data_IF_704452357470
#
_entry.id   IF_704452357470
#
_cell.length_a   1.000
_cell.length_b   1.000
_cell.length_c   1.000
_cell.angle_alpha   90.00
_cell.angle_beta   90.00
_cell.angle_gamma   90.00
#
_symmetry.space_group_name_H-M   'P 1'
#
loop_
_entity.id
_entity.type
_entity.pdbx_description
1 polymer ?
#
# COMPACT_ATOMS: atom_id res chain seq x y z
N UNK A 1 -47.16 -20.33 33.33
CA UNK A 1 -45.83 -20.73 32.69
C UNK A 1 -45.68 -19.79 31.28
N UNK A 2 -45.06 -18.83 31.57
CA UNK A 2 -45.02 -17.52 30.34
C UNK A 2 -43.60 -18.21 29.76
N UNK A 3 -43.44 -18.54 28.00
CA UNK A 3 -42.62 -18.24 27.18
C UNK A 3 -42.00 -17.29 27.31
N UNK A 4 -41.00 -16.60 27.22
CA UNK A 4 -40.02 -15.92 26.83
C UNK A 4 -39.41 -15.81 25.83
N UNK A 5 -40.02 -15.28 25.10
CA UNK A 5 -39.61 -15.33 23.14
C UNK A 5 -38.55 -14.12 23.61
N UNK A 6 -37.02 -14.49 23.42
CA UNK A 6 -35.94 -14.14 23.44
C UNK A 6 -36.19 -13.45 21.50
N UNK A 7 -36.18 -12.37 21.57
CA UNK A 7 -35.83 -11.40 20.09
C UNK A 7 -34.41 -11.20 19.82
N UNK A 8 -33.80 -12.35 19.02
CA UNK A 8 -32.53 -12.04 18.63
C UNK A 8 -32.84 -10.46 17.44
N UNK A 9 -32.59 -9.22 17.67
CA UNK A 9 -32.46 -8.23 16.76
C UNK A 9 -31.48 -7.16 17.20
N UNK A 10 -30.21 -8.08 16.86
CA UNK A 10 -28.73 -7.68 17.04
C UNK A 10 -28.06 -7.41 16.04
N UNK A 11 -27.90 -8.93 15.42
CA UNK A 11 -27.09 -9.47 14.25
C UNK A 11 -26.19 -8.32 13.23
N UNK A 12 -27.84 -7.88 12.28
CA UNK A 12 -27.16 -7.10 10.85
C UNK A 12 -27.07 -5.96 11.53
N UNK A 13 -27.60 -5.51 12.64
CA UNK A 13 -27.11 -3.91 12.81
C UNK A 13 -25.74 -3.52 13.66
N UNK A 14 -25.80 -4.82 14.64
CA UNK A 14 -24.41 -5.06 15.11
C UNK A 14 -22.94 -5.05 13.89
N UNK A 15 -23.35 -5.94 12.66
CA UNK A 15 -22.25 -6.26 11.99
C UNK A 15 -22.47 -4.89 10.99
N UNK A 16 -22.99 -3.97 10.36
CA UNK A 16 -23.08 -3.04 9.98
C UNK A 16 -22.31 -1.65 10.59
N UNK A 17 -22.55 -1.60 12.09
CA UNK A 17 -21.94 -0.83 12.61
C UNK A 17 -20.21 -1.13 13.15
N UNK A 18 -19.89 -2.73 13.30
CA UNK A 18 -18.75 -2.67 13.11
C UNK A 18 -18.01 -2.50 11.39
N UNK A 19 -18.57 -2.74 10.35
CA UNK A 19 -17.88 -2.60 9.30
C UNK A 19 -18.13 -0.91 9.24
N UNK A 20 -18.90 -0.41 9.42
CA UNK A 20 -18.65 1.40 9.44
C UNK A 20 -17.22 1.83 10.38
N UNK A 21 -17.40 0.96 11.34
CA UNK A 21 -16.29 1.41 12.27
C UNK A 21 -15.05 0.82 11.52
N UNK A 22 -15.00 -0.23 10.35
CA UNK A 22 -13.74 -0.91 9.96
C UNK A 22 -13.50 0.34 9.10
N UNK A 23 -13.83 0.72 8.39
CA UNK A 23 -13.82 1.48 7.70
C UNK A 23 -13.43 2.57 7.76
N UNK A 24 -13.63 3.13 9.17
CA UNK A 24 -13.01 4.60 9.22
C UNK A 24 -11.82 3.90 10.10
N UNK A 25 -11.42 3.15 10.44
CA UNK A 25 -10.14 2.49 10.33
C UNK A 25 -9.23 2.29 9.69
N UNK A 26 -9.62 1.87 8.56
CA UNK A 26 -9.31 1.34 7.24
C UNK A 26 -8.29 2.83 6.73
N UNK A 27 -9.47 4.13 7.24
CA UNK A 27 -8.62 5.60 6.19
C UNK A 27 -8.10 5.95 7.30
N UNK A 28 -7.94 5.70 8.87
CA UNK A 28 -6.88 6.11 9.66
C UNK A 28 -5.86 5.85 10.07
N UNK A 29 -5.11 7.00 9.71
CA UNK A 29 -3.07 7.01 9.79
C UNK A 29 -3.10 6.76 11.52
N UNK A 30 -4.06 7.10 12.88
CA UNK A 30 -4.22 7.22 13.60
C UNK A 30 -4.62 5.45 14.14
N UNK A 31 -4.32 4.35 13.83
CA UNK A 31 -5.02 3.12 13.78
C UNK A 31 -3.89 2.67 14.75
N UNK A 32 -2.63 2.94 14.08
CA UNK A 32 -0.90 2.25 14.37
C UNK A 32 -1.04 3.72 15.25
N UNK A 33 -0.66 3.15 16.79
CA UNK A 33 -0.47 4.24 17.89
C UNK A 33 1.14 4.60 17.47
N UNK A 34 1.90 4.99 16.19
CA UNK A 34 3.21 5.42 15.98
C UNK A 34 3.27 7.17 15.93
N UNK A 35 3.66 7.78 16.26
CA UNK A 35 3.56 9.36 16.30
C UNK A 35 4.38 9.44 15.08
N UNK A 36 5.17 8.37 14.19
CA UNK A 36 5.64 8.66 13.09
C UNK A 36 4.88 8.20 12.04
N UNK A 37 3.60 7.83 12.22
CA UNK A 37 2.95 6.82 11.07
C UNK A 37 1.99 7.90 10.07
N UNK A 38 2.21 8.11 9.19
CA UNK A 38 1.25 9.30 8.26
C UNK A 38 0.30 8.21 7.20
N UNK A 39 0.59 7.08 7.08
CA UNK A 39 -0.49 5.84 5.90
C UNK A 39 -1.00 5.27 7.05
N UNK A 40 -2.14 5.44 6.09
CA UNK A 40 -3.51 4.80 6.34
C UNK A 40 -3.51 3.51 5.14
N UNK A 41 -4.41 2.30 5.23
CA UNK A 41 -4.76 1.31 4.40
C UNK A 41 -4.81 1.64 3.33
N UNK A 42 -6.13 3.07 3.43
CA UNK A 42 -6.30 3.94 2.05
C UNK A 42 -5.04 4.71 1.55
N UNK A 43 -3.98 4.95 1.98
CA UNK A 43 -2.87 5.32 0.94
C UNK A 43 -2.54 4.59 -0.05
N UNK A 44 -2.50 3.48 0.15
CA UNK A 44 -2.14 2.58 -1.19
C UNK A 44 -2.95 1.13 -1.15
N UNK A 45 -4.43 1.36 -1.15
CA UNK A 45 -5.06 0.53 -1.77
C UNK A 45 -6.60 1.22 -1.89
N UNK A 46 -7.06 1.19 -2.95
CA UNK A 46 -8.19 0.66 -3.41
C UNK A 46 -9.27 0.02 -3.26
N UNK A 47 -10.38 0.06 -2.91
CA UNK A 47 -11.75 -0.66 -2.39
C UNK A 47 -12.75 -1.32 -3.47
N UNK A 48 -12.87 -0.33 -4.81
CA UNK A 48 -13.58 -0.62 -5.54
C UNK A 48 -13.05 -1.44 -6.79
N UNK A 49 -13.75 -2.19 -7.53
CA UNK A 49 -13.03 -3.72 -8.20
C UNK A 49 -12.11 -2.99 -9.23
N UNK A 50 -12.58 -1.70 -9.80
CA UNK A 50 -12.32 -1.09 -11.01
C UNK A 50 -11.08 -0.02 -10.18
N UNK A 51 -9.60 0.12 -10.56
CA UNK A 51 -8.78 1.14 -9.80
C UNK A 51 -9.14 2.41 -10.48
N UNK A 52 -9.54 3.58 -9.88
CA UNK A 52 -10.01 5.05 -10.69
C UNK A 52 -8.45 5.33 -11.38
N UNK A 53 -8.99 6.01 -12.35
CA UNK A 53 -7.98 6.39 -13.53
C UNK A 53 -7.46 7.65 -13.07
N UNK A 54 -5.89 7.48 -13.46
CA UNK A 54 -5.16 8.54 -12.99
C UNK A 54 -4.41 7.88 -11.10
N UNK A 55 -4.64 6.78 -11.10
CA UNK A 55 -3.92 6.40 -9.57
C UNK A 55 -3.20 5.40 -10.04
N UNK A 56 -1.94 4.64 -9.76
CA UNK A 56 -1.29 3.94 -9.36
C UNK A 56 -0.58 3.28 -8.03
N UNK A 57 -0.93 2.43 -7.87
CA UNK A 57 -0.69 2.32 -5.99
C UNK A 57 -0.16 0.84 -5.81
N UNK A 58 1.01 0.93 -4.93
CA UNK A 58 1.59 0.32 -4.33
C UNK A 58 1.05 -1.32 -4.27
N UNK A 59 -0.36 -1.31 -3.53
CA UNK A 59 -0.98 -2.52 -3.35
C UNK A 59 -2.08 -2.78 -4.04
N UNK A 60 -2.27 -4.08 -4.34
CA UNK A 60 -3.80 -4.23 -5.44
C UNK A 60 -4.84 -3.51 -4.33
N UNK A 61 -5.86 -3.74 -5.64
CA UNK A 61 -7.43 -3.33 -4.82
C UNK A 61 -7.41 -4.57 -3.92
N UNK A 62 -8.52 -3.80 -2.73
CA UNK A 62 -9.24 -4.71 -1.95
C UNK A 62 -10.23 -5.51 -1.94
N UNK A 63 -11.20 -4.83 -3.32
CA UNK A 63 -12.14 -5.50 -3.90
C UNK A 63 -11.92 -7.10 -3.39
N UNK A 64 -12.76 -8.34 -2.93
CA UNK A 64 -13.12 -9.71 -2.71
C UNK A 64 -11.68 -9.35 -1.53
N UNK A 65 -10.83 -8.80 -0.99
CA UNK A 65 -9.94 -9.22 -0.38
C UNK A 65 -10.57 -10.55 0.55
N UNK A 66 -11.13 -10.71 1.06
CA UNK A 66 -11.89 -11.64 2.61
C UNK A 66 -12.05 -13.08 1.22
N UNK A 67 -12.14 -12.73 0.03
CA UNK A 67 -12.65 -14.48 -0.52
C UNK A 67 -11.31 -14.78 -1.40
N UNK A 68 -10.17 -14.20 -1.31
CA UNK A 68 -8.79 -14.61 -1.82
C UNK A 68 -8.49 -16.00 -1.43
N UNK A 69 -7.52 -16.81 -1.72
CA UNK A 69 -7.06 -17.60 -1.26
C UNK A 69 -6.20 -17.55 -0.31
N UNK A 70 -5.13 -16.64 -0.67
CA UNK A 70 -3.85 -16.16 -0.31
C UNK A 70 -3.26 -14.78 -0.53
N UNK A 71 -2.34 -14.02 0.11
CA UNK A 71 -2.10 -12.43 -0.03
C UNK A 71 -0.21 -12.41 -0.27
N UNK A 72 -0.27 -11.26 -0.73
CA UNK A 72 1.50 -11.39 -0.65
C UNK A 72 1.97 -12.00 -1.56
N UNK A 73 1.00 -12.25 -2.73
CA UNK A 73 2.23 -13.22 -3.79
C UNK A 73 2.30 -14.78 -3.10
N UNK A 74 1.16 -14.84 -2.15
CA UNK A 74 1.05 -16.33 -1.89
C UNK A 74 1.94 -16.77 -0.31
N UNK A 75 2.79 -15.42 -0.02
CA UNK A 75 3.27 -15.45 1.33
C UNK A 75 2.63 -15.99 2.63
N UNK A 76 1.06 -15.18 2.54
CA UNK A 76 0.33 -14.56 3.91
C UNK A 76 -1.29 -15.82 2.96
N UNK A 77 -1.37 -16.38 4.03
CA UNK A 77 -2.75 -17.48 3.91
C UNK A 77 -3.52 -17.26 4.77
N UNK A 78 -3.67 -16.50 5.82
CA UNK A 78 -4.72 -16.14 7.00
C UNK A 78 -4.56 -14.02 6.60
N UNK A 79 -5.81 -13.53 6.48
CA UNK A 79 -6.02 -12.34 6.29
C UNK A 79 -5.75 -11.35 7.36
N UNK A 80 -5.93 -11.93 8.36
CA UNK A 80 -5.00 -11.06 9.57
C UNK A 80 -3.87 -10.94 9.58
N UNK A 81 -3.20 -12.00 9.45
CA UNK A 81 -1.55 -12.12 9.13
C UNK A 81 -1.25 -10.98 7.80
N UNK A 82 -1.68 -11.39 6.70
CA UNK A 82 -1.44 -10.19 6.00
C UNK A 82 -1.60 -8.83 5.91
N UNK A 83 -2.98 -8.16 6.95
CA UNK A 83 -3.49 -7.52 7.61
C UNK A 83 -1.99 -6.75 8.56
N UNK A 84 -1.57 -7.49 9.28
CA UNK A 84 -0.72 -7.56 10.29
C UNK A 84 1.01 -7.18 9.64
N UNK A 85 0.97 -7.70 8.55
CA UNK A 85 2.38 -7.37 7.51
C UNK A 85 2.09 -5.86 7.04
N UNK A 86 1.05 -5.52 6.97
CA UNK A 86 1.18 -3.99 6.34
C UNK A 86 1.02 -3.30 7.31
N UNK A 87 0.64 -3.25 8.78
CA UNK A 87 0.45 -2.57 9.84
C UNK A 87 2.10 -2.11 10.19
N UNK A 88 2.58 -3.60 10.72
CA UNK A 88 3.14 -3.73 11.14
C UNK A 88 4.56 -2.62 10.15
N UNK A 89 4.90 -3.21 8.66
CA UNK A 89 6.09 -2.65 7.91
C UNK A 89 5.84 -1.74 7.37
N UNK A 90 4.33 -1.14 7.46
CA UNK A 90 4.05 0.18 6.63
C UNK A 90 3.88 1.24 7.33
N UNK A 91 2.62 1.15 8.17
CA UNK A 91 1.82 1.67 9.22
C UNK A 91 3.04 1.80 10.72
N UNK A 92 3.84 0.98 10.85
CA UNK A 92 4.45 1.49 11.93
C UNK A 92 4.52 0.55 13.12
N UNK A 93 2.90 -0.47 12.97
CA UNK A 93 2.72 -0.78 14.53
C UNK A 93 3.39 -1.46 15.44
N UNK A 94 3.71 -1.23 16.09
CA UNK A 94 4.78 -1.45 17.47
C UNK A 94 4.31 -3.04 18.12
N UNK A 95 2.84 -3.77 18.05
CA UNK A 95 2.54 -4.67 18.21
C UNK A 95 1.42 -5.15 17.27
N UNK A 96 1.43 -6.56 16.33
CA UNK A 96 0.46 -7.15 15.50
C UNK A 96 -0.68 -6.76 16.65
N UNK A 97 -1.88 -6.33 15.76
CA UNK A 97 -3.69 -6.47 16.02
C UNK A 97 -3.66 -7.83 15.81
N UNK A 98 -4.50 -8.03 17.36
CA UNK A 98 -4.88 -9.23 17.77
C UNK A 98 -6.19 -9.96 17.15
N UNK A 99 -6.67 -11.25 17.33
CA UNK A 99 -7.83 -11.29 16.55
C UNK A 99 -9.23 -11.24 17.15
N UNK A 100 -8.89 -11.79 18.66
CA UNK A 100 -9.79 -11.01 19.44
C UNK A 100 -9.99 -9.37 19.69
N UNK A 101 -9.65 -8.93 19.25
CA UNK A 101 -9.63 -7.50 19.26
C UNK A 101 -11.07 -6.87 18.40
N UNK A 102 -11.52 -5.80 19.51
CA UNK A 102 -12.47 -5.14 18.62
C UNK A 102 -12.54 -4.50 16.98
N UNK A 103 -11.23 -3.75 17.26
CA UNK A 103 -10.62 -3.17 15.88
C UNK A 103 -9.99 -4.18 14.89
N UNK A 104 -9.57 -5.36 15.47
CA UNK A 104 -8.94 -6.56 14.28
C UNK A 104 -10.53 -6.64 13.59
N UNK A 105 -12.02 -7.09 14.45
CA UNK A 105 -12.72 -7.23 13.67
C UNK A 105 -13.39 -6.86 13.06
N UNK A 106 -13.46 -5.54 13.41
CA UNK A 106 -14.19 -4.44 12.50
C UNK A 106 -13.80 -3.94 11.65
N UNK A 107 -12.32 -4.12 10.94
CA UNK A 107 -11.78 -3.87 9.97
C UNK A 107 -12.20 -5.71 9.09
N UNK A 108 -11.72 -6.41 9.56
CA UNK A 108 -12.55 -7.89 9.01
C UNK A 108 -13.93 -7.67 8.23
N UNK A 109 -14.70 -7.63 9.28
CA UNK A 109 -15.86 -7.35 8.74
C UNK A 109 -16.10 -5.48 7.96
N UNK A 110 -15.93 -5.28 7.72
CA UNK A 110 -14.96 -3.65 6.61
C UNK A 110 -14.82 -4.72 5.36
N UNK A 111 -13.66 -5.68 5.12
CA UNK A 111 -13.42 -6.17 4.41
C UNK A 111 -13.95 -7.32 3.63
N UNK A 112 -14.67 -7.77 4.18
CA UNK A 112 -15.83 -9.14 3.86
C UNK A 112 -17.12 -7.95 3.56
N UNK A 113 -16.99 -6.80 3.31
CA UNK A 113 -18.45 -5.90 3.41
C UNK A 113 -17.89 -5.87 1.67
N UNK A 114 -16.81 -5.43 1.65
CA UNK A 114 -16.22 -5.20 0.40
C UNK A 114 -15.76 -6.40 -0.67
N UNK A 115 -16.15 -7.18 -0.20
CA UNK A 115 -15.84 -8.44 -0.83
C UNK A 115 -17.33 -9.57 -1.30
N UNK A 116 -17.90 -8.40 -1.82
CA UNK A 116 -19.61 -10.00 -2.18
C UNK A 116 -19.68 -10.66 -3.40
N UNK A 117 -18.18 -11.55 -3.71
CA UNK A 117 -18.12 -12.75 -3.95
C UNK A 117 -17.91 -13.93 -3.21
N UNK A 118 -18.19 -15.11 -3.38
CA UNK A 118 -17.51 -16.13 -2.07
C UNK A 118 -16.61 -16.56 -2.60
N UNK A 119 -15.60 -16.35 -3.93
CA UNK A 119 -14.30 -16.35 -4.51
C UNK A 119 -13.63 -15.70 -4.95
N UNK A 120 -12.31 -15.54 -5.43
CA UNK A 120 -11.59 -14.72 -5.28
C UNK A 120 -10.49 -15.02 -6.00
N UNK A 121 -10.05 -15.09 -6.96
CA UNK A 121 -8.38 -15.63 -7.29
C UNK A 121 -7.32 -14.59 -6.55
N UNK A 122 -6.54 -15.36 -6.17
CA UNK A 122 -4.96 -15.05 -5.72
C UNK A 122 -4.45 -13.97 -6.58
N UNK A 123 -4.17 -13.03 -6.15
CA UNK A 123 -3.28 -11.80 -6.96
C UNK A 123 -2.09 -12.30 -7.00
N UNK A 124 -0.98 -11.93 -7.96
CA UNK A 124 0.42 -12.19 -8.33
C UNK A 124 0.92 -10.82 -7.58
N UNK A 125 1.89 -11.19 -7.13
CA UNK A 125 3.04 -10.26 -6.25
C UNK A 125 4.38 -10.07 -6.63
N UNK A 126 4.80 -9.40 -8.06
CA UNK A 126 6.31 -10.26 -8.02
C UNK A 126 7.37 -9.06 -7.81
N UNK A 127 8.20 -9.58 -6.66
CA UNK A 127 8.84 -9.20 -5.42
C UNK A 127 10.36 -9.12 -6.32
N UNK A 128 11.07 -8.26 -7.14
CA UNK A 128 12.01 -8.13 -8.21
C UNK A 128 13.39 -8.39 -7.01
N UNK A 129 14.12 -8.77 -6.97
CA UNK A 129 15.39 -9.49 -5.82
C UNK A 129 16.89 -8.63 -6.79
N UNK A 130 16.79 -9.30 -7.88
CA UNK A 130 18.24 -9.07 -8.87
C UNK A 130 17.51 -7.84 -9.50
N UNK A 131 18.33 -6.37 -9.26
CA UNK A 131 17.48 -5.30 -10.14
C UNK A 131 18.84 -5.34 -11.12
N UNK A 132 17.84 -5.19 -11.89
CA UNK A 132 18.78 -4.47 -13.57
C UNK A 132 18.03 -3.34 -13.79
N UNK A 133 18.92 -2.43 -15.09
CA UNK A 133 18.73 -1.11 -15.44
C UNK A 133 16.91 -1.76 -16.63
N UNK A 134 16.43 -0.90 -16.39
CA UNK A 134 15.18 -0.83 -17.38
C UNK A 134 15.43 0.16 -18.75
N UNK A 135 14.37 -0.25 -19.79
CA UNK A 135 14.58 0.59 -20.92
C UNK A 135 14.24 2.36 -20.62
N UNK A 136 14.87 3.25 -20.88
CA UNK A 136 14.11 4.71 -20.38
C UNK A 136 12.86 4.61 -21.92
N UNK A 137 12.14 5.63 -21.10
CA UNK A 137 11.04 5.76 -21.69
C UNK A 137 10.66 7.23 -21.87
N UNK A 138 8.79 7.56 -22.45
CA UNK A 138 9.10 9.17 -22.69
C UNK A 138 8.46 9.73 -21.54
N UNK A 139 9.39 11.01 -21.46
CA UNK A 139 9.39 12.00 -20.45
C UNK A 139 7.70 12.04 -19.99
N UNK A 140 7.03 12.82 -20.98
CA UNK A 140 5.47 12.74 -20.84
C UNK A 140 4.90 11.93 -20.12
N UNK A 141 5.00 10.63 -20.56
CA UNK A 141 4.70 9.07 -19.63
C UNK A 141 5.26 9.36 -18.21
N UNK A 142 6.35 9.61 -18.19
CA UNK A 142 7.34 9.64 -16.81
C UNK A 142 6.41 10.73 -15.45
N UNK A 143 5.94 11.76 -16.48
CA UNK A 143 5.03 12.73 -15.54
C UNK A 143 3.85 12.48 -15.12
N UNK A 144 3.35 11.05 -16.11
CA UNK A 144 2.11 10.92 -15.55
C UNK A 144 2.07 10.28 -14.96
N UNK A 145 3.38 9.21 -15.15
CA UNK A 145 3.54 7.98 -13.77
C UNK A 145 3.79 8.63 -12.07
N UNK A 146 4.81 9.71 -12.12
CA UNK A 146 5.25 10.15 -11.04
C UNK A 146 3.54 10.83 -10.65
N UNK A 147 2.58 11.73 -11.24
CA UNK A 147 1.45 12.09 -10.51
C UNK A 147 0.50 10.74 -10.21
N UNK A 148 0.42 9.86 -10.56
CA UNK A 148 -0.30 8.63 -10.74
C UNK A 148 0.01 7.76 -9.42
N UNK A 149 1.83 7.54 -9.22
CA UNK A 149 2.32 6.75 -8.38
C UNK A 149 2.90 7.05 -7.33
N UNK A 150 3.54 8.34 -7.30
CA UNK A 150 4.31 8.89 -6.39
C UNK A 150 4.17 10.37 -6.02
N UNK A 151 3.15 11.13 -6.65
CA UNK A 151 3.08 12.56 -5.72
C UNK A 151 2.43 12.50 -4.69
N UNK A 152 1.61 11.68 -4.50
CA UNK A 152 0.53 11.33 -3.01
C UNK A 152 1.41 11.60 -2.17
N UNK A 153 2.41 11.17 -1.96
CA UNK A 153 3.25 10.73 -1.14
C UNK A 153 4.82 11.62 -0.93
N UNK A 154 5.15 12.12 -2.30
CA UNK A 154 6.12 12.61 -1.88
C UNK A 154 6.46 14.11 -2.73
N UNK A 155 5.14 14.46 -2.91
CA UNK A 155 4.19 15.93 -3.10
C UNK A 155 4.48 16.45 -4.97
N UNK A 156 4.49 17.44 -4.78
CA UNK A 156 5.23 18.33 -6.27
C UNK A 156 6.78 17.78 -6.49
N UNK A 157 6.72 17.58 -7.80
CA UNK A 157 8.20 17.37 -8.01
C UNK A 157 9.04 18.25 -7.96
N UNK A 158 10.32 18.46 -7.43
CA UNK A 158 11.04 19.59 -7.55
C UNK A 158 11.17 20.36 -5.64
N UNK A 159 9.85 20.06 -5.16
CA UNK A 159 9.54 21.21 -4.27
C UNK A 159 9.07 20.71 -3.02
N UNK A 160 8.65 19.21 -3.20
CA UNK A 160 7.73 18.40 -2.47
C UNK A 160 6.50 19.15 -1.79
N UNK A 161 6.00 20.02 -2.44
CA UNK A 161 4.91 20.86 -2.32
C UNK A 161 4.02 19.95 -2.17
N UNK A 162 2.87 19.79 -0.53
CA UNK A 162 1.67 18.54 -0.35
C UNK A 162 2.22 17.18 -0.50
N UNK A 163 3.55 17.01 -0.06
CA UNK A 163 4.16 15.95 0.45
C UNK A 163 3.68 15.16 1.66
N UNK A 164 2.94 14.04 1.99
CA UNK A 164 2.55 13.18 2.79
C UNK A 164 2.98 13.30 4.47
N UNK A 165 4.28 13.34 4.64
CA UNK A 165 5.22 13.70 5.25
C UNK A 165 6.33 14.56 4.98
N UNK A 166 7.07 15.07 6.05
CA UNK A 166 8.33 15.49 6.05
C UNK A 166 9.34 14.90 5.77
N UNK A 167 8.78 13.61 6.64
CA UNK A 167 10.52 12.50 5.46
C UNK A 167 10.27 11.86 4.72
N UNK A 168 9.63 12.24 3.65
CA UNK A 168 8.85 11.91 2.05
C UNK A 168 10.08 12.45 0.95
N UNK A 169 11.41 12.10 0.54
CA UNK A 169 12.18 12.69 -0.06
C UNK A 169 11.62 13.69 -1.03
N UNK A 170 12.32 14.49 -1.07
CA UNK A 170 12.45 15.63 -2.46
C UNK A 170 12.54 14.38 -3.43
N UNK A 171 12.07 14.86 -4.96
CA UNK A 171 12.50 14.26 -5.89
C UNK A 171 12.43 14.82 -7.59
N UNK A 172 13.32 15.02 -7.92
CA UNK A 172 14.45 13.77 -8.06
C UNK A 172 15.46 14.67 -6.89
N UNK A 173 15.93 15.55 -6.25
CA UNK A 173 16.52 16.44 -5.41
C UNK A 173 17.55 15.58 -4.40
N UNK A 174 16.57 14.62 -4.00
CA UNK A 174 17.60 13.17 -3.37
C UNK A 174 18.36 12.69 -3.99
N UNK A 175 18.30 12.72 -5.01
CA UNK A 175 19.50 11.39 -5.87
C UNK A 175 21.11 12.75 -5.58
N UNK A 176 21.05 13.90 -5.29
CA UNK A 176 22.38 14.61 -4.83
C UNK A 176 22.96 14.39 -4.14
N UNK A 177 22.42 13.47 -3.20
CA UNK A 177 23.13 12.85 -2.33
C UNK A 177 23.94 11.39 -2.20
N UNK A 178 23.11 10.58 -3.47
CA UNK A 178 23.62 9.14 -4.30
C UNK A 178 25.31 8.90 -4.62
N UNK A 179 25.78 10.14 -4.45
CA UNK A 179 27.35 10.22 -5.10
C UNK A 179 27.98 9.73 -3.49
N UNK A 180 27.66 10.38 -2.59
CA UNK A 180 28.27 10.09 -1.27
C UNK A 180 27.61 8.83 -0.48
N UNK A 181 26.08 8.88 -0.70
CA UNK A 181 25.51 7.54 0.17
C UNK A 181 25.54 6.03 -0.64
N UNK A 182 25.96 6.16 -1.96
CA UNK A 182 26.02 4.45 -3.00
C UNK A 182 27.28 5.28 -3.91
N UNK A 183 28.40 5.05 -3.45
CA UNK A 183 29.66 5.96 -4.20
C UNK A 183 29.78 4.81 -5.57
N UNK A 184 29.86 5.31 -6.77
CA UNK A 184 30.02 4.45 -7.71
C UNK A 184 28.40 3.24 -8.31
N UNK A 185 27.57 3.58 -7.90
CA UNK A 185 26.14 2.90 -7.99
C UNK A 185 25.74 4.32 -9.13
N UNK A 186 25.31 4.07 -10.21
CA UNK A 186 24.11 4.82 -11.07
C UNK A 186 22.80 5.08 -10.51
N UNK A 187 22.76 6.49 -10.24
CA UNK A 187 21.62 6.84 -9.69
C UNK A 187 20.11 6.13 -9.77
N UNK A 188 20.13 6.11 -11.29
CA UNK A 188 18.96 5.32 -11.93
C UNK A 188 18.76 4.05 -11.13
N UNK A 189 20.26 3.10 -10.77
CA UNK A 189 19.85 2.16 -9.96
C UNK A 189 19.44 2.06 -9.15
N UNK A 190 20.07 3.23 -8.18
CA UNK A 190 19.72 3.40 -6.40
C UNK A 190 17.45 3.68 -6.91
N UNK A 191 17.27 4.39 -8.01
CA UNK A 191 15.62 4.32 -7.87
C UNK A 191 15.72 3.08 -8.22
N UNK A 192 15.66 2.83 -8.85
CA UNK A 192 14.91 1.58 -9.48
C UNK A 192 14.87 -0.09 -7.78
N UNK A 193 15.96 0.23 -7.25
CA UNK A 193 15.84 -0.58 -6.17
C UNK A 193 15.13 0.37 -5.16
N UNK A 194 15.01 1.40 -4.71
CA UNK A 194 14.36 1.78 -3.78
C UNK A 194 12.48 1.59 -4.31
N UNK A 195 12.25 2.19 -5.61
CA UNK A 195 11.06 1.83 -6.26
C UNK A 195 10.27 -0.10 -6.34
N UNK A 196 11.48 -0.68 -6.29
CA UNK A 196 11.13 -1.87 -6.10
C UNK A 196 11.10 -2.94 -5.00
N UNK A 197 12.11 -2.66 -4.15
CA UNK A 197 11.87 -3.18 -2.95
C UNK A 197 11.29 -2.66 -1.56
N UNK A 198 11.41 -1.07 -1.91
CA UNK A 198 10.56 -0.37 -0.14
C UNK A 198 11.38 -0.47 0.91
N UNK A 199 10.84 -1.11 2.19
CA UNK A 199 11.50 -1.18 2.91
C UNK A 199 12.49 -2.52 2.85
N UNK A 200 12.22 -3.75 2.09
CA UNK A 200 12.91 -5.05 2.05
C UNK A 200 14.25 -4.74 1.30
N UNK A 201 15.00 -5.94 1.99
CA UNK A 201 16.67 -5.58 1.53
C UNK A 201 17.28 -4.38 2.34
N UNK A 202 16.37 -3.75 3.01
CA UNK A 202 17.38 -2.72 3.53
C UNK A 202 17.16 -1.39 2.96
N UNK A 203 16.59 -0.97 1.98
CA UNK A 203 17.18 0.31 0.40
C UNK A 203 16.61 1.35 0.96
N UNK A 204 15.14 1.16 0.89
CA UNK A 204 13.73 1.85 0.69
C UNK A 204 13.40 2.70 2.15
N UNK A 205 13.75 2.66 3.00
CA UNK A 205 13.43 3.14 4.10
C UNK A 205 11.45 2.64 4.52
N UNK A 206 10.67 3.63 4.37
CA UNK A 206 9.05 3.14 4.71
C UNK A 206 8.43 3.37 3.37
N UNK A 207 9.21 3.80 2.04
CA UNK A 207 8.54 3.61 1.00
C UNK A 207 8.20 2.09 0.51
N UNK A 208 6.33 1.94 0.34
CA UNK A 208 6.28 1.03 0.25
C UNK A 208 6.95 -0.04 -1.50
N UNK A 209 6.85 -1.17 -1.59
CA UNK A 209 7.18 -1.51 -2.74
C UNK A 209 6.27 -1.27 -3.93
N UNK A 210 7.07 -0.74 -5.16
CA UNK A 210 5.84 -1.79 -6.08
C UNK A 210 6.11 -3.27 -6.76
N UNK A 211 5.74 -4.14 -6.77
CA UNK A 211 6.05 -5.17 -7.88
C UNK A 211 5.37 -4.59 -9.46
N UNK A 212 5.92 -5.90 -10.09
CA UNK A 212 5.51 -5.40 -11.21
C UNK A 212 4.61 -5.72 -12.03
N UNK A 213 3.65 -6.04 -11.15
CA UNK A 213 2.38 -6.30 -11.56
C UNK A 213 1.39 -4.16 -11.20
N UNK A 214 1.91 -3.59 -10.27
CA UNK A 214 1.49 -2.05 -9.76
C UNK A 214 2.77 -1.46 -10.59
N UNK A 215 3.73 -1.58 -10.90
CA UNK A 215 4.51 -0.29 -12.07
C UNK A 215 5.42 -1.22 -12.29
N UNK A 216 4.97 -1.26 -14.31
CA UNK A 216 5.70 -2.19 -15.49
C UNK A 216 7.18 -1.17 -15.51
N UNK A 217 8.69 -2.48 -15.84
CA UNK A 217 9.86 -1.94 -16.20
C UNK A 217 9.27 -0.36 -17.25
N UNK A 218 8.71 -0.54 -17.98
CA UNK A 218 8.01 0.28 -19.22
C UNK A 218 7.73 2.04 -18.36
N UNK A 219 6.75 1.81 -17.59
CA UNK A 219 6.81 3.00 -16.60
C UNK A 219 7.45 3.71 -15.71
N UNK A 220 8.33 2.13 -15.37
CA UNK A 220 9.37 2.70 -14.49
C UNK A 220 10.51 3.56 -15.06
N UNK A 221 11.05 2.81 -16.42
CA UNK A 221 11.96 3.69 -17.03
C UNK A 221 11.34 4.44 -17.80
N UNK A 222 9.79 5.26 -18.00
CA UNK A 222 9.22 6.74 -18.29
C UNK A 222 9.41 7.62 -17.13
N UNK A 223 9.13 7.47 -15.60
CA UNK A 223 9.26 7.51 -14.81
C UNK A 223 11.05 8.22 -14.10
N UNK A 224 11.49 7.58 -14.88
CA UNK A 224 13.46 8.06 -14.61
C UNK A 224 13.49 8.79 -15.90
N UNK A 225 13.48 8.89 -16.91
CA UNK A 225 13.38 10.19 -17.36
C UNK A 225 12.82 10.88 -17.50
N UNK A 226 11.34 10.93 -16.35
CA UNK A 226 11.30 12.76 -16.25
C UNK A 226 12.09 12.76 -15.00
N UNK A 227 12.35 11.76 -14.59
CA UNK A 227 13.12 12.80 -13.08
C UNK A 227 14.66 12.35 -13.87
N UNK A 228 15.23 12.73 -14.87
CA UNK A 228 16.09 12.90 -15.33
C UNK A 228 17.06 12.03 -15.04
N UNK A 229 16.96 10.66 -14.83
CA UNK A 229 17.82 9.64 -14.55
C UNK A 229 18.04 8.50 -15.79
#
# INVERSE_FOLDING_TARGET
MLVGVLAGCGGEEGHQAAADYGEALFQDARLSSSEYNTFSCATCHVTTAEVPAGRIDSGHTLYNVAARPSWWGGNETQLLDAVNFCYVNFMRGVTKLGAEEPRSRALYEYLARISPDAQAPALPFTVVKDIQDVPRGDATRGEAVYRAACQNCHGATHTGEGRLTDLASVLPEVTRDYDRLFPGIPHAQVVIEKVRHGPFFGVGGNMPLYSTEALSDADLGALLMYLGL
#
